data_IF_878751600422
#
_entry.id   IF_878751600422
#
_cell.length_a   1.000
_cell.length_b   1.000
_cell.length_c   1.000
_cell.angle_alpha   90.00
_cell.angle_beta   90.00
_cell.angle_gamma   90.00
#
_symmetry.space_group_name_H-M   'P 1'
#
loop_
_entity.id
_entity.type
_entity.pdbx_description
1 polymer ?
#
# COMPACT_ATOMS: atom_id res chain seq x y z
N UNK A 1 6.60 -11.76 19.15
CA UNK A 1 6.83 -10.88 18.03
C UNK A 1 5.35 -9.77 18.06
N UNK A 2 5.45 -8.11 18.10
CA UNK A 2 4.32 -7.34 17.38
C UNK A 2 3.37 -7.72 16.32
N UNK A 3 2.06 -8.00 16.78
CA UNK A 3 1.42 -8.00 15.63
C UNK A 3 0.87 -6.61 15.26
N UNK A 4 1.45 -6.38 13.67
CA UNK A 4 1.65 -5.15 13.22
C UNK A 4 -0.31 -4.93 13.00
N UNK A 5 -0.47 -3.95 13.56
CA UNK A 5 -2.01 -3.47 13.00
C UNK A 5 -2.36 -2.13 12.66
N UNK A 6 -2.33 -2.14 11.10
CA UNK A 6 -2.78 -0.76 10.63
C UNK A 6 -3.80 0.27 11.37
N UNK A 7 -3.00 1.31 11.35
CA UNK A 7 -3.98 2.75 12.08
C UNK A 7 -5.11 2.72 11.02
N UNK A 8 -6.17 2.42 10.89
CA UNK A 8 -7.07 2.60 9.54
C UNK A 8 -8.02 3.85 10.03
N UNK A 9 -8.27 3.68 11.86
CA UNK A 9 -8.83 5.06 12.27
C UNK A 9 -8.14 6.34 12.26
N UNK A 10 -7.13 6.05 12.43
CA UNK A 10 -5.78 7.45 12.53
C UNK A 10 -5.92 8.08 10.96
N UNK A 11 -5.88 7.07 10.66
CA UNK A 11 -6.01 7.40 8.88
C UNK A 11 -7.03 7.95 7.93
N UNK A 12 -8.10 7.36 8.64
CA UNK A 12 -9.98 7.61 8.29
C UNK A 12 -9.94 9.36 8.59
N UNK A 13 -9.72 9.61 10.03
CA UNK A 13 -9.90 10.73 10.84
C UNK A 13 -8.82 11.84 10.06
N UNK A 14 -7.76 11.98 9.53
CA UNK A 14 -6.62 12.67 8.89
C UNK A 14 -7.29 12.85 7.45
N UNK A 15 -8.01 11.96 7.06
CA UNK A 15 -8.45 11.83 5.50
C UNK A 15 -9.48 12.84 5.60
N UNK A 16 -10.62 12.33 6.53
CA UNK A 16 -11.98 13.19 6.69
C UNK A 16 -12.32 14.20 7.58
N UNK A 17 -12.05 14.30 8.54
CA UNK A 17 -11.67 15.31 9.46
C UNK A 17 -10.33 16.00 9.58
N UNK A 18 -9.43 16.37 8.89
CA UNK A 18 -8.46 16.60 8.85
C UNK A 18 -8.22 18.17 7.64
N UNK A 19 -8.27 16.85 7.07
CA UNK A 19 -7.65 17.37 5.63
C UNK A 19 -9.32 17.52 4.35
N UNK A 20 -10.40 17.03 5.11
CA UNK A 20 -11.48 16.59 4.01
C UNK A 20 -11.40 16.40 2.99
N UNK A 21 -10.42 15.41 2.04
CA UNK A 21 -9.33 14.93 1.12
C UNK A 21 -11.08 14.79 0.70
N UNK A 22 -12.38 14.18 0.89
CA UNK A 22 -13.21 13.89 -0.14
C UNK A 22 -13.70 15.15 -1.36
N UNK A 23 -13.89 16.27 -0.41
CA UNK A 23 -13.91 17.07 -1.14
C UNK A 23 -12.58 18.40 -2.18
N UNK A 24 -11.60 17.67 -1.45
CA UNK A 24 -10.15 17.93 -2.51
C UNK A 24 -10.49 17.05 -3.14
N UNK A 25 -10.75 15.45 -3.33
CA UNK A 25 -10.76 14.72 -4.66
C UNK A 25 -11.99 15.02 -5.72
N UNK A 26 -12.94 15.57 -5.20
CA UNK A 26 -14.23 15.99 -5.79
C UNK A 26 -13.82 16.83 -6.64
N UNK A 27 -12.71 17.58 -6.46
CA UNK A 27 -12.52 19.71 -6.99
C UNK A 27 -11.62 19.03 -8.13
N UNK A 28 -10.57 17.97 -8.43
CA UNK A 28 -9.58 17.51 -9.17
C UNK A 28 -10.54 16.43 -10.59
N UNK A 29 -10.41 17.08 -11.69
CA UNK A 29 -11.11 16.50 -12.88
C UNK A 29 -10.57 14.78 -12.88
N UNK A 30 -8.90 14.98 -12.54
CA UNK A 30 -8.69 13.59 -12.97
C UNK A 30 -8.60 12.84 -11.92
N UNK A 31 -9.34 12.55 -10.84
CA UNK A 31 -9.65 11.66 -9.60
C UNK A 31 -11.10 11.88 -9.13
N UNK A 32 -11.74 12.98 -9.36
CA UNK A 32 -13.48 13.18 -9.08
C UNK A 32 -14.01 12.11 -9.33
N UNK A 33 -13.95 11.40 -10.65
CA UNK A 33 -14.82 10.54 -11.47
C UNK A 33 -14.84 8.67 -10.32
N UNK A 34 -13.25 8.86 -9.74
CA UNK A 34 -13.65 7.09 -9.49
C UNK A 34 -12.67 7.25 -8.01
N UNK A 35 -12.76 8.76 -7.17
CA UNK A 35 -11.66 8.74 -5.46
C UNK A 35 -13.01 9.24 -5.57
N UNK A 36 -13.89 7.99 -4.03
CA UNK A 36 -14.60 8.27 -3.32
C UNK A 36 -14.16 7.69 -1.49
N UNK A 37 -15.01 8.47 -0.51
CA UNK A 37 -14.73 8.02 0.60
C UNK A 37 -14.63 6.03 0.57
N UNK A 38 -15.44 5.97 0.25
CA UNK A 38 -15.73 4.37 0.16
C UNK A 38 -15.02 3.58 -0.78
N UNK A 39 -13.93 3.96 -1.55
CA UNK A 39 -13.25 3.57 -2.45
C UNK A 39 -11.73 4.27 -1.49
N UNK A 40 -11.47 5.20 -1.08
CA UNK A 40 -10.50 5.27 -0.26
C UNK A 40 -10.41 4.40 0.55
N UNK A 41 -11.54 4.00 1.35
CA UNK A 41 -11.93 3.03 3.12
C UNK A 41 -11.45 1.47 2.45
N UNK A 42 -11.91 1.29 1.36
CA UNK A 42 -11.82 -0.54 0.74
C UNK A 42 -9.98 -0.49 0.38
N UNK A 43 -9.77 0.87 0.24
CA UNK A 43 -8.10 0.54 -0.23
C UNK A 43 -7.23 0.61 0.95
N UNK A 44 -7.67 1.48 1.90
CA UNK A 44 -6.74 1.43 3.27
C UNK A 44 -7.15 0.13 3.83
N UNK A 45 -8.56 -0.91 3.93
CA UNK A 45 -8.37 -1.99 4.64
C UNK A 45 -7.97 -3.21 3.72
N UNK A 46 -7.86 -3.09 2.64
CA UNK A 46 -7.07 -4.37 1.79
C UNK A 46 -5.32 -4.06 2.13
N UNK A 47 -5.20 -3.06 1.72
CA UNK A 47 -3.87 -1.89 2.13
C UNK A 47 -3.59 -2.66 3.70
N UNK A 48 -4.19 -2.21 4.72
CA UNK A 48 -4.02 -3.23 6.14
C UNK A 48 -3.89 -4.42 5.99
N UNK A 49 -5.00 -5.37 5.66
CA UNK A 49 -4.54 -6.46 5.47
C UNK A 49 -3.31 -7.18 5.21
N UNK A 50 -2.68 -6.55 4.02
CA UNK A 50 -1.47 -6.97 3.53
C UNK A 50 -0.58 -6.69 4.52
N UNK A 51 -0.06 -5.02 4.81
CA UNK A 51 0.52 -4.82 5.58
C UNK A 51 0.69 -6.44 6.70
N UNK A 52 -0.50 -6.31 7.37
CA UNK A 52 -0.35 -7.00 8.70
C UNK A 52 -0.21 -8.66 8.22
N UNK A 53 -1.18 -9.06 7.21
CA UNK A 53 -0.96 -10.70 7.38
C UNK A 53 0.36 -11.24 6.06
N UNK A 54 0.73 -10.17 5.62
CA UNK A 54 1.84 -10.92 4.29
C UNK A 54 3.05 -9.77 4.74
N UNK A 55 3.00 -8.82 5.33
CA UNK A 55 4.38 -7.69 4.98
C UNK A 55 5.17 -8.04 6.96
N UNK A 56 4.44 -7.91 7.84
CA UNK A 56 4.56 -7.45 8.70
C UNK A 56 5.30 -9.19 9.68
N UNK A 57 4.99 -10.46 9.43
CA UNK A 57 5.47 -11.79 9.76
C UNK A 57 6.87 -11.42 9.48
N UNK A 58 7.20 -11.64 7.91
CA UNK A 58 8.23 -11.23 7.16
C UNK A 58 9.31 -10.61 8.06
N UNK A 59 8.99 -9.84 8.94
CA UNK A 59 9.67 -8.66 9.38
C UNK A 59 11.09 -8.85 10.11
N UNK A 60 10.74 -10.06 11.21
CA UNK A 60 11.84 -10.51 11.77
C UNK A 60 12.75 -11.77 11.27
N UNK A 61 12.07 -12.21 10.31
CA UNK A 61 12.63 -13.23 9.50
C UNK A 61 13.92 -12.80 8.65
N UNK A 62 13.32 -11.85 7.98
CA UNK A 62 13.95 -10.91 6.77
C UNK A 62 15.28 -10.21 7.47
N UNK A 63 14.91 -9.58 8.65
CA UNK A 63 16.40 -8.54 9.02
C UNK A 63 17.19 -9.93 9.69
N UNK A 64 17.03 -10.78 10.45
CA UNK A 64 17.62 -12.05 11.12
C UNK A 64 18.25 -12.79 9.95
N UNK A 65 17.70 -12.89 8.44
CA UNK A 65 18.23 -13.79 7.35
C UNK A 65 19.33 -12.77 6.38
N UNK A 66 18.82 -11.44 6.26
CA UNK A 66 19.89 -10.34 5.62
C UNK A 66 19.42 -11.14 4.09
N UNK A 67 19.98 -10.02 2.89
CA UNK A 67 20.55 -10.72 1.71
C UNK A 67 21.41 -10.85 1.26
N UNK A 68 21.74 -11.92 0.51
CA UNK A 68 22.95 -12.83 0.24
C UNK A 68 23.41 -12.31 -0.87
N UNK A 69 24.90 -12.26 -1.09
CA UNK A 69 25.60 -11.99 -2.08
C UNK A 69 26.28 -12.92 -2.93
N UNK A 70 26.04 -13.53 -3.81
CA UNK A 70 27.44 -14.68 -4.38
C UNK A 70 27.19 -14.41 -6.07
N UNK A 71 28.73 -13.88 -6.26
CA UNK A 71 29.13 -13.66 -7.88
C UNK A 71 28.37 -12.83 -8.58
N UNK A 72 27.68 -11.80 -7.98
CA UNK A 72 26.83 -10.84 -8.95
C UNK A 72 25.17 -10.73 -8.45
N UNK A 73 25.32 -12.30 -8.52
CA UNK A 73 23.61 -12.08 -8.21
C UNK A 73 23.05 -11.96 -6.29
N UNK A 74 21.94 -11.26 -6.06
CA UNK A 74 21.65 -10.78 -4.85
C UNK A 74 20.40 -11.53 -4.38
N UNK A 75 20.38 -12.60 -3.35
CA UNK A 75 18.83 -12.99 -3.09
C UNK A 75 18.48 -12.87 -1.89
N UNK A 76 17.29 -11.95 -1.53
CA UNK A 76 16.56 -11.83 -0.74
C UNK A 76 16.30 -12.97 0.67
N UNK A 77 15.35 -12.56 1.71
CA UNK A 77 15.40 -13.44 2.26
C UNK A 77 14.43 -14.21 2.02
N UNK A 78 13.77 -15.63 2.74
CA UNK A 78 12.70 -16.75 2.39
C UNK A 78 11.16 -15.67 2.65
N UNK A 79 10.47 -15.98 1.81
CA UNK A 79 9.10 -15.48 1.66
C UNK A 79 8.54 -13.81 1.05
N UNK A 80 9.91 -12.88 0.66
CA UNK A 80 9.90 -11.75 0.35
C UNK A 80 9.75 -11.59 -1.20
N UNK A 81 10.11 -12.63 -1.70
CA UNK A 81 9.67 -13.19 -3.35
C UNK A 81 7.85 -13.42 -3.30
N UNK A 82 7.38 -14.18 -2.86
CA UNK A 82 6.26 -14.44 -2.87
C UNK A 82 5.06 -13.23 -2.54
N UNK A 83 5.85 -12.72 -1.51
CA UNK A 83 5.04 -11.40 -0.53
C UNK A 83 4.95 -10.27 -1.92
N UNK A 84 6.25 -10.01 -2.43
CA UNK A 84 6.23 -9.34 -3.25
C UNK A 84 4.97 -9.46 -4.29
N UNK A 85 4.81 -10.96 -4.82
CA UNK A 85 4.13 -11.39 -5.91
C UNK A 85 2.59 -10.86 -5.70
N UNK A 86 2.44 -10.81 -4.44
CA UNK A 86 1.28 -10.61 -3.61
C UNK A 86 0.91 -9.09 -3.73
N UNK A 87 1.90 -8.21 -3.83
CA UNK A 87 1.58 -6.64 -4.21
C UNK A 87 1.62 -7.22 -5.28
N UNK A 88 2.40 -7.44 -6.50
CA UNK A 88 1.94 -7.30 -8.29
C UNK A 88 0.61 -7.39 -8.49
N UNK A 89 0.49 -9.05 -7.86
CA UNK A 89 -0.86 -9.62 -8.38
C UNK A 89 -2.25 -8.50 -7.87
N UNK A 90 -2.28 -8.06 -6.41
CA UNK A 90 -3.39 -6.70 -6.67
C UNK A 90 -3.05 -5.41 -6.33
N UNK A 91 -1.94 -5.06 -7.87
CA UNK A 91 -1.89 -4.13 -8.47
C UNK A 91 -1.25 -2.96 -7.73
N UNK A 92 -0.80 -3.31 -6.19
CA UNK A 92 -0.28 -2.12 -5.12
C UNK A 92 1.27 -0.95 -5.95
N UNK A 93 1.58 -1.94 -6.45
CA UNK A 93 3.31 -1.23 -6.98
C UNK A 93 2.59 -0.16 -8.36
N UNK A 94 1.30 -0.02 -8.55
CA UNK A 94 0.84 0.91 -9.48
C UNK A 94 -0.59 1.77 -8.94
N UNK A 95 -0.22 1.86 -7.34
CA UNK A 95 -1.55 2.46 -7.02
C UNK A 95 -1.67 3.79 -7.42
N UNK A 96 -0.74 4.67 -7.48
CA UNK A 96 -0.53 5.88 -7.66
C UNK A 96 -0.13 6.08 -9.45
N UNK A 97 0.29 5.06 -9.63
CA UNK A 97 0.83 5.15 -11.23
C UNK A 97 -0.02 5.46 -12.44
N UNK A 98 0.30 6.18 -13.70
CA UNK A 98 -0.34 6.16 -14.24
C UNK A 98 -1.30 5.40 -15.10
N UNK A 99 -2.60 5.65 -15.21
CA UNK A 99 -3.50 4.77 -16.23
C UNK A 99 -2.52 4.66 -17.11
N UNK A 100 -1.91 5.28 -18.38
CA UNK A 100 -1.64 5.11 -19.17
C UNK A 100 -0.86 4.06 -19.51
N UNK A 101 0.12 3.70 -18.33
CA UNK A 101 0.45 2.94 -18.23
C UNK A 101 0.25 1.72 -17.41
N UNK A 102 -0.88 1.16 -16.84
CA UNK A 102 -1.26 0.48 -16.33
C UNK A 102 -1.09 0.38 -15.01
N UNK A 103 -1.34 1.97 -14.24
CA UNK A 103 -1.41 2.47 -12.65
C UNK A 103 -2.95 2.37 -12.36
N UNK A 104 -3.33 2.44 -11.14
CA UNK A 104 -4.68 2.56 -10.85
C UNK A 104 -4.98 4.26 -10.55
N UNK A 105 -3.88 5.19 -10.75
CA UNK A 105 -4.05 6.38 -10.59
C UNK A 105 -4.17 7.58 -9.35
N UNK A 106 -4.17 6.44 -8.46
CA UNK A 106 -5.03 7.08 -6.82
C UNK A 106 -4.21 8.25 -6.61
N UNK A 107 -5.06 9.57 -5.99
CA UNK A 107 -4.16 10.42 -5.44
C UNK A 107 -3.13 9.70 -4.21
N UNK A 108 -1.82 11.01 -4.27
CA UNK A 108 -1.20 10.82 -3.18
C UNK A 108 -1.68 10.66 -1.94
N UNK A 109 -2.39 11.64 -1.61
CA UNK A 109 -3.37 11.57 -0.19
C UNK A 109 -3.50 9.87 0.13
N UNK A 110 -3.69 8.81 -0.76
CA UNK A 110 -4.00 7.68 -0.53
C UNK A 110 -2.83 6.88 -0.79
N UNK A 111 -2.06 7.12 -1.57
CA UNK A 111 -0.56 6.22 -2.05
C UNK A 111 0.10 6.53 -1.00
N UNK A 112 0.80 7.73 -0.19
CA UNK A 112 1.29 7.74 1.25
C UNK A 112 0.86 6.60 2.45
N UNK A 113 -0.28 6.40 1.93
CA UNK A 113 -0.54 5.29 3.51
C UNK A 113 -0.54 3.77 3.29
N UNK A 114 0.58 3.65 2.09
CA UNK A 114 0.84 1.91 1.56
C UNK A 114 2.10 2.21 1.79
#
# INVERSE_FOLDING_TARGET
MADYQAPLRDMRFVLNEVFDAPALWASLPKVAEHVDPETADAILEEAGKISSGVLAPLNREGDEQGCKWNDGEVTSPEGFKEAYQTIVEGGWNGLGGNPDFGGMGMPKTLVAQF
#
